data_IF_745738055379
#
_entry.id   IF_745738055379
#
_cell.length_a   1.000
_cell.length_b   1.000
_cell.length_c   1.000
_cell.angle_alpha   90.00
_cell.angle_beta   90.00
_cell.angle_gamma   90.00
#
_symmetry.space_group_name_H-M   'P 1'
#
loop_
_entity.id
_entity.type
_entity.pdbx_description
1 polymer ?
#
# COMPACT_ATOMS: atom_id res chain seq x y z
N UNK A 1 -7.94 3.26 20.87
CA UNK A 1 -6.95 2.39 21.93
C UNK A 1 -6.63 3.95 22.95
N UNK A 2 -6.98 4.58 23.08
CA UNK A 2 -6.54 5.92 23.96
C UNK A 2 -5.71 7.10 23.76
N UNK A 3 -5.03 6.77 22.70
CA UNK A 3 -4.25 7.57 22.04
C UNK A 3 -4.71 8.93 21.57
N UNK A 4 -4.35 10.29 21.42
CA UNK A 4 -5.06 11.47 21.56
C UNK A 4 -5.09 11.41 19.84
N UNK A 5 -5.71 11.91 19.49
CA UNK A 5 -6.05 12.87 18.23
C UNK A 5 -5.45 13.86 18.18
N UNK A 6 -3.80 14.45 18.20
CA UNK A 6 -3.53 15.43 17.82
C UNK A 6 -2.88 15.89 16.67
N UNK A 7 -3.50 16.90 16.25
CA UNK A 7 -3.26 17.65 15.16
C UNK A 7 -3.01 18.96 14.77
N UNK A 8 -2.09 19.90 13.84
CA UNK A 8 -1.45 20.76 13.50
C UNK A 8 -2.25 21.87 14.23
N UNK A 9 -1.97 22.37 15.00
CA UNK A 9 -2.99 24.05 15.70
C UNK A 9 -3.58 24.72 14.65
N UNK A 10 -2.40 25.18 13.74
CA UNK A 10 -2.89 26.14 12.76
C UNK A 10 -4.21 25.68 11.95
N UNK A 11 -3.91 24.56 11.53
CA UNK A 11 -5.31 23.50 10.99
C UNK A 11 -6.81 23.62 11.63
N UNK A 12 -6.25 23.24 13.28
CA UNK A 12 -7.55 23.47 14.64
C UNK A 12 -8.04 25.07 14.34
N UNK A 13 -6.76 25.42 14.65
CA UNK A 13 -7.34 27.01 14.85
C UNK A 13 -8.08 27.94 13.68
N UNK A 14 -7.83 26.85 12.23
CA UNK A 14 -8.01 28.14 11.07
C UNK A 14 -9.85 28.37 10.98
N UNK A 15 -10.43 29.62 10.86
CA UNK A 15 -11.88 29.93 10.50
C UNK A 15 -12.42 29.33 9.05
N UNK A 16 -11.23 28.86 8.09
CA UNK A 16 -11.81 28.76 6.88
C UNK A 16 -10.41 27.48 6.53
N UNK A 17 -10.56 26.00 6.56
CA UNK A 17 -9.87 25.12 5.84
C UNK A 17 -10.75 24.44 4.82
N UNK A 18 -9.07 24.20 3.41
CA UNK A 18 -9.04 24.14 2.61
C UNK A 18 -8.20 22.93 2.27
N UNK A 19 -8.64 21.65 1.77
CA UNK A 19 -8.14 20.26 1.77
C UNK A 19 -7.41 20.22 0.39
N UNK A 20 -6.44 20.45 -0.34
CA UNK A 20 -6.26 19.94 -1.25
C UNK A 20 -5.47 18.23 -1.33
N UNK A 21 -5.63 18.45 -2.61
CA UNK A 21 -4.87 16.78 -2.62
C UNK A 21 -5.18 16.45 -4.42
N UNK A 22 -5.23 15.25 -3.93
CA UNK A 22 -5.57 14.08 -5.64
C UNK A 22 -5.69 12.76 -4.91
N UNK A 23 -6.62 12.01 -5.55
CA UNK A 23 -7.44 10.67 -5.43
C UNK A 23 -6.90 9.88 -6.38
N UNK A 24 -6.24 8.73 -5.82
CA UNK A 24 -5.72 7.19 -5.81
C UNK A 24 -6.07 6.18 -5.04
N UNK A 25 -6.11 4.73 -5.45
CA UNK A 25 -5.90 4.18 -4.63
C UNK A 25 -4.93 3.82 -3.84
N UNK A 26 -5.00 3.18 -2.69
CA UNK A 26 -3.91 3.07 -1.77
C UNK A 26 -4.30 1.65 -0.52
N UNK A 27 -2.74 1.48 -0.76
CA UNK A 27 -2.65 -0.02 -0.45
C UNK A 27 -2.87 -0.66 1.39
N UNK A 28 -3.46 0.81 2.05
CA UNK A 28 -4.20 0.19 2.98
C UNK A 28 -5.17 0.69 3.45
N UNK A 29 -5.40 2.57 2.84
CA UNK A 29 -6.50 3.61 3.44
C UNK A 29 -7.76 3.69 2.72
N UNK A 30 -7.51 2.24 1.14
CA UNK A 30 -8.91 2.51 0.54
C UNK A 30 -8.21 3.20 -1.08
N UNK A 31 -8.46 4.38 0.05
CA UNK A 31 -7.98 5.56 -1.67
C UNK A 31 -7.32 6.82 -0.56
N UNK A 32 -6.26 7.27 -1.42
CA UNK A 32 -5.99 9.12 -0.79
C UNK A 32 -6.91 9.82 -1.06
N UNK A 33 -6.61 11.63 -0.91
CA UNK A 33 -7.27 12.61 -0.86
C UNK A 33 -8.78 12.40 0.28
N UNK A 34 -9.36 13.79 0.49
CA UNK A 34 -10.12 13.28 1.41
C UNK A 34 -9.79 13.59 3.16
N UNK A 35 -10.05 12.90 3.64
CA UNK A 35 -10.21 13.07 4.65
C UNK A 35 -8.45 12.59 5.24
N UNK A 36 -7.43 12.73 4.29
CA UNK A 36 -6.02 11.82 4.33
C UNK A 36 -5.67 13.03 4.11
N UNK A 37 -5.71 14.10 4.06
CA UNK A 37 -5.19 15.50 3.92
C UNK A 37 -5.29 16.47 5.29
N UNK A 38 -6.12 15.64 5.89
CA UNK A 38 -5.88 16.19 7.41
C UNK A 38 -5.29 15.46 8.61
N UNK A 39 -5.47 13.67 8.38
CA UNK A 39 -5.47 12.93 8.97
C UNK A 39 -4.99 11.81 8.35
N UNK A 40 -3.14 11.26 8.00
CA UNK A 40 -2.26 11.70 8.11
C UNK A 40 -0.99 13.26 8.20
N UNK A 41 -2.05 13.22 7.31
CA UNK A 41 -1.39 14.77 6.07
C UNK A 41 -1.13 16.18 7.63
N UNK A 42 -1.67 16.61 8.28
CA UNK A 42 -1.06 17.04 9.24
C UNK A 42 -1.32 16.89 10.95
N UNK A 43 -1.21 15.41 10.63
CA UNK A 43 -1.19 14.90 12.60
C UNK A 43 0.23 15.11 13.24
N UNK A 44 0.17 14.70 14.46
CA UNK A 44 1.28 14.33 15.43
C UNK A 44 1.35 13.16 15.04
N UNK A 45 2.88 13.15 14.92
CA UNK A 45 3.75 11.13 15.22
C UNK A 45 2.73 10.60 15.73
N UNK A 46 2.60 10.52 16.74
CA UNK A 46 1.54 9.40 17.83
C UNK A 46 0.83 8.84 17.39
N UNK A 47 -0.69 10.42 16.63
CA UNK A 47 -1.95 9.80 16.07
C UNK A 47 -1.33 9.30 14.94
N UNK A 48 -0.28 9.72 14.12
CA UNK A 48 -0.04 8.29 12.61
C UNK A 48 0.42 7.19 13.41
N UNK A 49 1.39 7.04 14.24
CA UNK A 49 1.90 5.75 14.91
C UNK A 49 0.77 5.03 15.03
N UNK A 50 -0.42 5.31 15.89
CA UNK A 50 -1.45 4.74 16.72
C UNK A 50 -2.60 3.98 15.17
N UNK A 51 -2.85 4.96 13.97
CA UNK A 51 -3.50 4.94 12.93
C UNK A 51 -3.03 3.46 12.13
N UNK A 52 -1.33 3.47 12.31
CA UNK A 52 -0.96 2.70 11.22
C UNK A 52 -0.17 1.44 12.12
N UNK A 53 -0.43 1.71 13.23
CA UNK A 53 -0.72 -0.01 14.29
C UNK A 53 -0.82 -1.15 13.77
N UNK A 54 0.23 -2.08 14.31
CA UNK A 54 -0.24 -3.08 13.56
C UNK A 54 -1.66 -3.67 13.89
N UNK A 55 -2.52 -3.65 14.63
CA UNK A 55 -4.04 -4.18 14.76
C UNK A 55 -4.59 -3.77 13.23
N UNK A 56 -4.46 -2.51 13.04
CA UNK A 56 -5.29 -1.56 11.74
C UNK A 56 -4.66 -2.12 10.55
N UNK A 57 -3.43 -2.24 10.55
CA UNK A 57 -2.65 -3.03 9.04
C UNK A 57 -2.79 -4.35 9.01
N UNK A 58 -3.03 -4.93 10.00
CA UNK A 58 -3.75 -6.43 10.10
C UNK A 58 -4.33 -7.06 9.50
N UNK A 59 -5.62 -5.68 9.61
CA UNK A 59 -7.03 -5.99 9.19
C UNK A 59 -7.40 -6.39 7.92
N UNK A 60 -8.03 -7.27 7.16
CA UNK A 60 -8.13 -7.62 6.10
C UNK A 60 -8.74 -6.56 4.80
N UNK A 61 -9.44 -5.81 6.01
CA UNK A 61 -10.50 -4.48 5.35
C UNK A 61 -9.09 -3.40 5.22
N UNK A 62 -8.43 -3.51 5.59
CA UNK A 62 -7.24 -2.42 5.76
C UNK A 62 -6.47 -2.58 3.87
N UNK A 63 -7.31 -2.33 3.28
CA UNK A 63 -6.79 -2.90 1.50
C UNK A 63 -6.88 -1.66 0.73
N UNK A 64 -6.39 -2.16 -0.64
CA UNK A 64 -6.92 -0.76 -1.64
C UNK A 64 -8.48 -0.85 -2.08
N UNK A 65 -8.94 -0.02 -2.27
CA UNK A 65 -10.64 0.06 -2.97
C UNK A 65 -12.07 0.66 -1.46
N UNK A 66 -11.00 0.03 -0.80
CA UNK A 66 -12.01 0.14 0.67
C UNK A 66 -12.10 0.83 1.45
N UNK A 67 -12.86 1.67 1.87
CA UNK A 67 -12.75 2.69 3.06
C UNK A 67 -14.27 2.60 4.03
N UNK A 68 -15.29 2.09 3.56
CA UNK A 68 -16.36 1.40 4.49
C UNK A 68 -15.72 -0.09 5.71
N UNK A 69 -15.88 0.22 6.43
CA UNK A 69 -15.46 -1.05 7.54
C UNK A 69 -13.53 -1.17 7.37
N UNK A 70 -13.11 -0.22 7.20
CA UNK A 70 -11.74 -0.14 7.09
C UNK A 70 -11.66 0.62 8.19
N UNK A 71 -10.24 -0.03 9.53
CA UNK A 71 -10.26 0.47 10.18
C UNK A 71 -9.58 1.74 10.80
N UNK A 72 -8.53 1.83 9.26
CA UNK A 72 -7.72 2.80 9.06
C UNK A 72 -8.57 3.97 8.86
N UNK A 73 -8.88 4.11 7.44
CA UNK A 73 -10.00 4.90 6.80
C UNK A 73 -11.02 5.88 7.66
N UNK A 74 -11.87 4.95 8.64
CA UNK A 74 -12.56 4.89 9.72
C UNK A 74 -11.66 5.82 10.52
N UNK A 75 -11.04 5.39 11.55
CA UNK A 75 -10.40 6.17 12.10
C UNK A 75 -9.82 7.58 11.54
N UNK A 76 -9.27 7.62 10.65
CA UNK A 76 -8.87 8.62 9.66
C UNK A 76 -10.16 9.78 9.97
N UNK A 77 -11.47 9.39 8.94
CA UNK A 77 -12.22 9.87 8.48
C UNK A 77 -13.08 10.54 10.42
N UNK A 78 -13.12 9.98 11.29
CA UNK A 78 -13.27 10.49 12.73
C UNK A 78 -12.61 11.23 12.85
N UNK A 79 -11.32 11.28 13.33
CA UNK A 79 -10.25 12.43 13.57
C UNK A 79 -10.63 13.60 12.56
N UNK A 80 -10.49 13.44 10.93
CA UNK A 80 -11.07 14.26 10.04
C UNK A 80 -11.68 15.34 10.69
N UNK A 81 -13.30 14.85 10.49
CA UNK A 81 -14.30 15.25 10.90
C UNK A 81 -14.39 15.93 12.60
N UNK A 82 -13.42 15.80 13.26
CA UNK A 82 -13.72 16.67 14.80
C UNK A 82 -12.82 18.27 14.60
N UNK A 83 -12.16 17.99 13.29
CA UNK A 83 -12.09 19.77 12.93
C UNK A 83 -12.81 20.59 12.86
N UNK A 84 -14.03 19.74 12.34
CA UNK A 84 -15.20 21.19 12.32
C UNK A 84 -15.33 20.97 10.48
N UNK A 85 -16.17 21.78 10.00
CA UNK A 85 -16.28 21.99 8.80
C UNK A 85 -14.79 22.17 7.73
N UNK A 86 -15.15 21.53 6.50
CA UNK A 86 -13.58 21.80 5.53
C UNK A 86 -14.13 21.48 4.37
N UNK A 87 -13.96 22.60 3.51
CA UNK A 87 -14.04 22.42 1.89
C UNK A 87 -12.82 21.20 1.56
N UNK A 88 -12.90 20.34 0.73
CA UNK A 88 -12.18 19.68 -0.09
C UNK A 88 -11.98 19.98 -1.81
N UNK A 89 -11.30 20.33 -2.15
CA UNK A 89 -10.70 20.68 -3.65
C UNK A 89 -9.58 19.60 -3.97
N UNK A 90 -10.21 18.36 -4.59
CA UNK A 90 -9.37 16.90 -5.00
C UNK A 90 -9.18 17.01 -6.45
N UNK A 91 -8.23 16.37 -7.23
CA UNK A 91 -8.01 15.93 -8.28
C UNK A 91 -7.87 14.37 -8.60
N UNK A 92 -8.51 14.01 -9.55
CA UNK A 92 -7.98 12.77 -10.12
C UNK A 92 -6.79 12.96 -11.69
N UNK A 93 -6.01 12.11 -12.00
CA UNK A 93 -5.10 12.16 -12.33
C UNK A 93 -4.99 10.88 -13.49
N UNK A 94 -4.20 11.19 -14.99
CA UNK A 94 -3.92 10.02 -15.74
C UNK A 94 -2.44 10.09 -15.28
N UNK A 95 -1.33 8.91 -16.23
CA UNK A 95 -0.36 8.75 -16.20
C UNK A 95 0.59 10.12 -16.59
N UNK A 96 0.18 11.29 -17.31
CA UNK A 96 0.31 12.36 -17.71
C UNK A 96 0.78 13.32 -16.95
N UNK A 97 -0.11 12.76 -15.65
CA UNK A 97 -0.45 13.77 -14.57
C UNK A 97 -1.41 14.70 -14.84
N UNK A 98 -2.17 14.83 -15.81
CA UNK A 98 -3.44 15.61 -16.64
C UNK A 98 -4.58 15.52 -15.57
N UNK A 99 -4.66 16.42 -14.99
CA UNK A 99 -6.34 16.35 -14.82
C UNK A 99 -7.70 16.10 -15.13
N UNK A 100 -7.80 15.05 -14.70
CA UNK A 100 -8.98 13.70 -15.68
C UNK A 100 -10.49 14.05 -14.79
N UNK A 101 -10.26 14.64 -13.85
CA UNK A 101 -11.42 15.07 -12.96
C UNK A 101 -11.49 16.01 -11.54
N UNK A 102 -12.76 16.87 -11.22
CA UNK A 102 -12.45 18.12 -9.94
C UNK A 102 -13.03 17.65 -9.27
N UNK A 103 -12.95 17.28 -8.11
CA UNK A 103 -14.45 17.22 -7.05
C UNK A 103 -13.67 18.13 -5.90
N UNK A 104 -15.04 18.70 -5.81
CA UNK A 104 -14.60 20.04 -4.44
C UNK A 104 -16.06 20.03 -3.71
N UNK A 105 -16.06 20.58 -2.57
CA UNK A 105 -17.18 20.43 -1.80
C UNK A 105 -17.08 19.82 -0.26
N UNK A 106 -17.86 19.23 0.21
CA UNK A 106 -18.03 18.66 1.70
C UNK A 106 -16.95 17.54 1.63
N UNK A 107 -16.11 17.50 2.72
CA UNK A 107 -14.71 16.57 2.54
C UNK A 107 -15.32 15.36 2.34
N UNK A 108 -16.62 14.70 2.75
CA UNK A 108 -16.68 13.48 2.55
C UNK A 108 -17.43 13.23 1.55
N UNK A 109 -18.42 13.99 0.74
CA UNK A 109 -19.25 13.59 0.05
C UNK A 109 -18.40 14.09 -1.34
N UNK A 110 -17.77 15.53 -1.64
CA UNK A 110 -17.14 15.41 -2.51
C UNK A 110 -15.91 14.23 -2.99
N UNK A 111 -15.24 13.74 -1.89
CA UNK A 111 -14.67 12.66 -1.33
C UNK A 111 -15.39 11.57 -2.09
N UNK A 112 -16.35 10.98 -1.45
CA UNK A 112 -17.17 9.95 -2.34
C UNK A 112 -16.88 9.80 -3.50
N UNK A 113 -17.75 11.02 -4.16
CA UNK A 113 -17.94 10.92 -5.77
C UNK A 113 -16.45 10.41 -6.34
N UNK A 114 -15.33 11.16 -5.75
CA UNK A 114 -13.76 11.24 -6.64
C UNK A 114 -13.23 9.84 -6.03
N UNK A 115 -13.49 9.12 -5.16
CA UNK A 115 -13.34 7.75 -4.56
C UNK A 115 -14.23 6.65 -6.26
N UNK A 116 -15.45 6.93 -6.70
CA UNK A 116 -16.48 6.40 -7.14
C UNK A 116 -15.98 6.59 -8.63
N UNK A 117 -15.45 8.14 -9.59
CA UNK A 117 -14.84 8.36 -10.49
C UNK A 117 -13.86 7.24 -10.55
N UNK A 118 -12.93 7.72 -9.63
CA UNK A 118 -11.43 7.19 -10.10
C UNK A 118 -11.09 5.10 -9.62
N UNK A 119 -12.38 5.24 -8.95
CA UNK A 119 -12.77 3.28 -9.12
C UNK A 119 -12.92 2.81 -10.28
N UNK A 120 -13.65 3.35 -11.10
CA UNK A 120 -14.15 2.62 -12.47
C UNK A 120 -12.78 3.10 -13.37
N UNK A 121 -11.80 3.29 -13.40
CA UNK A 121 -10.77 3.60 -14.32
C UNK A 121 -9.70 2.47 -13.91
N UNK A 122 -9.29 2.88 -12.41
CA UNK A 122 -8.30 2.42 -11.69
C UNK A 122 -8.06 0.89 -10.99
N UNK A 123 -9.73 0.53 -10.95
CA UNK A 123 -9.74 -1.10 -10.15
C UNK A 123 -10.41 -2.12 -11.29
N UNK A 124 -10.23 -2.88 -11.31
CA UNK A 124 -10.12 -4.16 -12.33
C UNK A 124 -10.26 -5.65 -11.36
N UNK A 125 -11.84 -6.31 -12.06
CA UNK A 125 -12.48 -7.16 -11.06
C UNK A 125 -12.25 -8.15 -11.94
N UNK A 126 -11.31 -9.62 -11.21
CA UNK A 126 -11.36 -10.71 -12.06
C UNK A 126 -12.28 -12.32 -11.24
N UNK A 127 -12.17 -12.57 -11.56
CA UNK A 127 -13.18 -13.97 -11.20
C UNK A 127 -12.48 -14.71 -10.31
N UNK A 128 -11.34 -15.42 -10.06
CA UNK A 128 -10.57 -16.17 -9.38
C UNK A 128 -9.00 -15.92 -9.26
N UNK A 129 -8.41 -16.48 -8.28
CA UNK A 129 -6.71 -15.93 -8.39
C UNK A 129 -6.04 -16.73 -9.10
N UNK A 130 -4.99 -16.37 -8.94
CA UNK A 130 -4.08 -16.53 -9.86
C UNK A 130 -2.76 -17.37 -9.22
N UNK A 131 -2.50 -18.29 -9.74
CA UNK A 131 -1.49 -19.01 -9.61
C UNK A 131 0.31 -18.35 -9.37
N UNK A 132 0.51 -17.27 -10.59
CA UNK A 132 1.36 -16.08 -10.62
C UNK A 132 0.80 -15.20 -10.69
N UNK A 133 1.45 -14.39 -10.09
CA UNK A 133 1.61 -12.61 -10.34
C UNK A 133 2.68 -12.13 -11.26
N UNK A 134 2.81 -11.46 -12.23
CA UNK A 134 3.93 -10.62 -12.23
C UNK A 134 3.30 -9.28 -12.40
N UNK A 135 3.92 -8.30 -11.32
CA UNK A 135 3.72 -6.99 -11.18
C UNK A 135 4.90 -6.18 -11.23
N UNK A 136 5.04 -4.72 -11.45
CA UNK A 136 6.03 -3.81 -11.21
C UNK A 136 5.46 -2.95 -10.20
N UNK A 137 6.26 -1.62 -9.95
CA UNK A 137 5.97 -0.50 -9.15
C UNK A 137 6.22 0.47 -9.95
N UNK A 138 5.10 0.38 -11.49
CA UNK A 138 5.16 1.68 -12.48
C UNK A 138 6.60 2.15 -12.56
N UNK A 139 7.62 1.93 -12.19
CA UNK A 139 9.01 2.57 -13.11
C UNK A 139 9.28 3.52 -12.08
N UNK A 140 10.19 4.15 -12.74
CA UNK A 140 11.17 5.50 -12.39
C UNK A 140 9.93 6.67 -12.35
N UNK A 141 9.97 7.46 -10.96
CA UNK A 141 10.40 7.46 -9.92
C UNK A 141 9.76 6.45 -8.75
N UNK A 142 8.84 5.60 -9.00
CA UNK A 142 7.84 5.32 -8.36
C UNK A 142 8.23 3.56 -7.96
N UNK A 143 10.10 3.11 -8.38
CA UNK A 143 10.33 2.11 -8.31
C UNK A 143 12.01 2.16 -7.71
N UNK A 144 12.23 3.93 -6.91
CA UNK A 144 13.29 3.80 -6.68
C UNK A 144 13.99 3.01 -5.58
N UNK A 145 13.21 2.44 -4.61
CA UNK A 145 13.63 1.97 -3.53
C UNK A 145 12.38 0.39 -3.13
N UNK A 146 12.97 -0.27 -2.15
CA UNK A 146 12.42 -1.35 -1.56
C UNK A 146 11.00 -1.60 -0.94
N UNK A 147 11.20 0.12 -0.34
CA UNK A 147 9.76 0.38 0.74
C UNK A 147 8.94 0.43 -0.77
N UNK A 148 9.01 1.43 -1.88
CA UNK A 148 8.13 1.66 -2.51
C UNK A 148 7.36 -0.23 -3.01
N UNK A 149 8.20 -0.32 -3.63
CA UNK A 149 8.15 -1.68 -4.19
C UNK A 149 7.07 -2.73 -3.72
N UNK A 150 6.78 -2.44 -2.46
CA UNK A 150 5.92 -2.92 -1.76
C UNK A 150 4.24 -3.04 -2.21
N UNK A 151 4.46 -1.95 -2.69
CA UNK A 151 2.62 -0.82 -3.14
C UNK A 151 2.47 -1.98 -3.82
N UNK A 152 2.91 -2.50 -4.88
CA UNK A 152 2.85 -3.06 -6.70
C UNK A 152 2.74 -4.46 -5.80
N UNK A 153 3.69 -5.21 -4.85
CA UNK A 153 3.48 -6.56 -4.10
C UNK A 153 2.08 -6.23 -3.45
N UNK A 154 1.85 -5.75 -2.85
CA UNK A 154 0.54 -5.78 -2.15
C UNK A 154 -0.73 -5.93 -3.33
N UNK A 155 -0.54 -5.06 -4.27
CA UNK A 155 -1.54 -5.12 -5.08
C UNK A 155 -1.53 -6.76 -6.36
N UNK A 156 -0.79 -6.88 -6.23
CA UNK A 156 -0.67 -8.23 -6.90
C UNK A 156 -1.29 -9.60 -5.69
N UNK A 157 -1.12 -9.32 -4.54
CA UNK A 157 -1.02 -9.77 -3.45
C UNK A 157 -2.81 -9.99 -3.47
N UNK A 158 -3.54 -9.03 -4.20
CA UNK A 158 -5.24 -8.86 -3.84
C UNK A 158 -5.81 -10.22 -4.91
N UNK A 159 -5.16 -10.58 -5.84
CA UNK A 159 -5.42 -11.45 -6.67
C UNK A 159 -4.61 -13.02 -6.60
N UNK A 160 -3.69 -12.78 -6.14
CA UNK A 160 -2.85 -14.47 -5.97
C UNK A 160 -3.57 -15.19 -5.02
N UNK A 161 -3.25 -16.98 -5.23
CA UNK A 161 -3.61 -17.44 -4.73
C UNK A 161 -2.88 -17.99 -3.41
N UNK A 162 -3.59 -18.73 -2.70
CA UNK A 162 -2.44 -18.98 -0.89
C UNK A 162 -1.23 -19.83 -1.83
N UNK A 163 0.03 -20.04 -1.56
CA UNK A 163 1.16 -20.70 -2.31
C UNK A 163 1.70 -19.83 -3.22
N UNK A 164 1.05 -19.11 -3.83
CA UNK A 164 1.48 -18.90 -5.30
C UNK A 164 2.84 -18.26 -5.56
N UNK A 165 3.19 -18.17 -6.69
CA UNK A 165 4.30 -17.11 -7.04
C UNK A 165 4.40 -15.56 -7.25
N UNK A 166 4.89 -14.23 -6.89
CA UNK A 166 4.41 -13.20 -6.97
C UNK A 166 5.89 -12.70 -7.29
N UNK A 167 6.16 -12.14 -9.11
CA UNK A 167 7.09 -11.76 -9.53
C UNK A 167 7.00 -10.13 -9.47
N UNK A 168 7.64 -9.00 -8.76
CA UNK A 168 8.34 -8.19 -8.63
C UNK A 168 9.32 -7.64 -9.61
N UNK A 169 8.55 -6.77 -10.48
CA UNK A 169 10.04 -5.98 -11.68
C UNK A 169 9.86 -4.19 -10.73
N UNK A 170 11.19 -4.32 -10.27
CA UNK A 170 11.32 -2.93 -9.03
C UNK A 170 12.91 -2.79 -9.38
N UNK A 171 13.47 -1.86 -10.05
CA UNK A 171 14.62 -1.47 -10.31
C UNK A 171 15.62 -1.06 -8.74
N UNK A 172 14.52 -0.81 -8.00
CA UNK A 172 15.34 -0.38 -6.42
C UNK A 172 16.47 -0.05 -6.76
N UNK A 173 16.92 0.92 -7.39
CA UNK A 173 18.19 1.90 -7.25
C UNK A 173 18.84 2.46 -6.05
N UNK A 174 17.86 2.66 -5.09
CA UNK A 174 18.79 3.16 -4.14
C UNK A 174 18.49 2.36 -2.77
N UNK A 175 18.10 0.86 -2.63
CA UNK A 175 18.30 -0.10 -2.05
C UNK A 175 16.82 -0.50 -1.08
N UNK A 176 17.27 -1.11 0.13
CA UNK A 176 16.35 -0.71 0.92
C UNK A 176 16.73 0.47 1.49
N UNK A 177 15.24 1.59 1.54
CA UNK A 177 16.22 3.11 2.39
C UNK A 177 17.61 2.99 3.50
N UNK A 178 18.58 3.54 3.03
CA UNK A 178 19.89 3.27 4.03
C UNK A 178 19.46 3.58 5.40
N UNK A 179 19.78 3.29 6.24
CA UNK A 179 19.66 3.29 7.76
C UNK A 179 18.26 3.23 8.20
N UNK A 180 17.33 3.29 7.01
CA UNK A 180 15.83 3.56 7.62
C UNK A 180 15.43 2.29 9.24
N UNK A 181 14.50 2.79 9.35
CA UNK A 181 13.46 2.16 10.10
C UNK A 181 13.12 0.61 9.98
N UNK A 182 12.25 0.61 8.74
CA UNK A 182 12.13 -0.42 8.01
C UNK A 182 13.58 -1.41 7.18
N UNK A 183 14.89 -0.84 7.08
CA UNK A 183 15.84 -1.75 7.24
C UNK A 183 16.27 -2.06 8.73
N UNK A 184 16.08 -1.70 9.94
CA UNK A 184 16.67 -1.81 11.15
C UNK A 184 15.75 -2.80 11.69
N UNK A 185 14.66 -2.49 11.04
CA UNK A 185 13.72 -3.91 11.33
C UNK A 185 13.59 -5.11 10.39
N UNK A 186 14.12 -5.01 9.26
CA UNK A 186 14.46 -6.33 8.57
C UNK A 186 15.76 -7.51 9.09
N UNK A 187 16.57 -5.87 9.68
CA UNK A 187 17.70 -7.10 9.76
C UNK A 187 17.80 -7.32 11.21
N UNK A 188 16.70 -7.04 12.52
CA UNK A 188 16.09 -7.14 13.61
C UNK A 188 15.57 -8.35 13.74
N UNK A 189 15.17 -9.51 12.72
CA UNK A 189 14.49 -10.85 12.87
C UNK A 189 14.79 -11.77 11.93
N UNK A 190 14.62 -13.01 12.06
CA UNK A 190 15.27 -13.88 11.00
C UNK A 190 14.05 -14.43 10.24
N UNK A 191 13.03 -13.68 10.17
CA UNK A 191 12.43 -14.06 8.95
C UNK A 191 10.67 -12.91 8.95
N UNK A 192 9.60 -13.03 8.08
CA UNK A 192 8.38 -12.49 8.24
C UNK A 192 7.86 -12.87 9.57
N UNK A 193 7.80 -13.59 9.58
CA UNK A 193 7.19 -14.31 10.59
C UNK A 193 7.09 -13.62 11.69
N UNK A 194 8.69 -13.37 11.77
CA UNK A 194 9.10 -13.16 13.38
C UNK A 194 8.71 -12.05 13.69
N UNK A 195 9.19 -10.71 12.33
CA UNK A 195 8.78 -9.55 12.15
C UNK A 195 7.11 -9.32 12.49
N UNK A 196 5.93 -10.31 12.05
CA UNK A 196 4.73 -10.24 12.56
C UNK A 196 4.84 -10.40 14.20
N UNK A 197 5.44 -11.60 14.80
CA UNK A 197 5.41 -11.81 15.93
C UNK A 197 5.78 -10.18 16.90
N UNK A 198 6.89 -10.43 16.62
CA UNK A 198 7.22 -8.48 17.32
C UNK A 198 6.37 -7.58 16.93
N UNK A 199 5.80 -7.36 16.25
CA UNK A 199 5.09 -6.32 16.03
C UNK A 199 3.39 -6.46 16.59
N UNK A 200 2.95 -7.79 16.51
CA UNK A 200 2.07 -8.00 17.91
C UNK A 200 2.18 -8.29 18.80
N UNK A 201 3.57 -7.85 19.55
CA UNK A 201 4.00 -7.95 20.91
C UNK A 201 3.73 -6.49 21.48
N UNK A 202 2.80 -6.41 22.60
CA UNK A 202 2.30 -5.12 23.35
C UNK A 202 3.52 -4.09 23.40
N UNK A 203 3.40 -2.88 23.51
CA UNK A 203 3.86 -2.05 23.42
C UNK A 203 5.79 -1.48 22.29
N UNK A 204 5.52 -2.79 21.34
CA UNK A 204 6.43 -3.03 20.24
C UNK A 204 5.71 -2.00 18.80
N UNK A 205 6.29 -0.85 19.14
CA UNK A 205 6.33 -0.04 17.62
C UNK A 205 7.51 0.64 17.42
N UNK A 206 7.30 0.69 16.11
CA UNK A 206 8.77 1.45 15.74
C UNK A 206 8.13 2.19 14.04
N UNK A 207 9.08 3.32 13.52
CA UNK A 207 8.44 4.06 12.54
C UNK A 207 8.28 3.29 11.21
N UNK A 208 7.84 3.45 10.75
CA UNK A 208 7.57 2.38 8.96
C UNK A 208 7.16 1.46 9.22
N UNK A 209 6.19 0.51 10.49
CA UNK A 209 6.20 -0.98 10.76
C UNK A 209 5.69 -1.63 10.22
N UNK A 210 4.76 -0.51 9.61
CA UNK A 210 3.65 -1.16 8.38
C UNK A 210 3.73 -1.52 7.29
N UNK A 211 5.03 -1.04 6.65
CA UNK A 211 5.54 -1.12 5.50
C UNK A 211 6.20 -3.18 5.56
N UNK A 212 7.04 -3.40 6.48
CA UNK A 212 7.74 -4.42 6.99
C UNK A 212 6.29 -5.47 7.10
N UNK A 213 5.31 -4.66 7.77
CA UNK A 213 3.65 -5.77 7.82
C UNK A 213 3.15 -6.31 6.80
N UNK A 214 3.40 -5.42 5.96
CA UNK A 214 2.30 -5.42 4.38
C UNK A 214 3.35 -6.77 3.69
N UNK A 215 4.61 -6.47 3.51
CA UNK A 215 5.84 -7.06 3.16
C UNK A 215 5.36 -8.61 3.63
N UNK A 216 5.34 -8.68 4.83
CA UNK A 216 5.49 -9.78 5.26
C UNK A 216 3.94 -11.05 5.57
N UNK A 217 2.87 -9.52 5.71
CA UNK A 217 1.56 -10.93 5.24
C UNK A 217 1.54 -11.09 3.72
N UNK A 218 2.18 -10.69 2.58
CA UNK A 218 2.41 -10.95 1.53
C UNK A 218 3.45 -12.00 1.50
N UNK A 219 4.19 -12.40 2.19
CA UNK A 219 5.65 -13.32 2.10
C UNK A 219 4.52 -14.54 3.12
N UNK A 220 3.94 -14.74 4.00
CA UNK A 220 2.79 -15.53 4.29
C UNK A 220 1.99 -15.93 3.04
N UNK A 221 1.59 -15.72 2.46
CA UNK A 221 0.54 -15.45 1.41
C UNK A 221 1.40 -16.60 0.02
N UNK A 222 2.39 -15.50 -0.08
CA UNK A 222 2.77 -16.54 -1.24
C UNK A 222 4.48 -16.00 -1.38
N UNK A 223 5.17 -16.89 -2.30
CA UNK A 223 6.71 -17.20 -2.63
C UNK A 223 6.69 -15.76 -3.34
N UNK A 224 7.89 -14.93 -2.79
CA UNK A 224 7.80 -13.52 -3.42
C UNK A 224 9.25 -13.43 -4.02
N UNK A 225 9.64 -13.20 -5.11
CA UNK A 225 10.36 -13.01 -6.26
C UNK A 225 10.82 -11.23 -6.72
N UNK A 226 12.25 -10.72 -6.50
CA UNK A 226 12.34 -9.75 -7.18
C UNK A 226 13.64 -9.58 -8.33
N UNK A 227 13.04 -9.14 -8.85
CA UNK A 227 14.18 -8.48 -10.31
C UNK A 227 14.01 -7.26 -10.16
N UNK A 228 15.40 -6.86 -9.89
CA UNK A 228 15.96 -5.35 -9.20
C UNK A 228 17.44 -5.64 -9.67
N UNK A 229 18.10 -4.00 -9.49
CA UNK A 229 19.74 -3.93 -9.42
C UNK A 229 20.09 -3.94 -8.11
N UNK A 230 19.30 -4.27 -7.32
CA UNK A 230 20.12 -4.92 -6.24
C UNK A 230 20.59 -6.30 -5.92
N UNK A 231 22.11 -6.25 -5.16
CA UNK A 231 22.82 -7.72 -5.16
C UNK A 231 21.52 -8.57 -4.47
N UNK A 232 22.12 -9.58 -4.79
CA UNK A 232 20.98 -11.02 -4.37
C UNK A 232 21.31 -11.23 -2.62
N UNK A 233 22.36 -10.43 -2.05
CA UNK A 233 22.46 -10.76 -0.94
C UNK A 233 21.67 -9.91 -0.24
N UNK A 234 21.46 -8.78 -0.38
CA UNK A 234 20.85 -7.31 -0.72
C UNK A 234 19.03 -7.97 -0.45
N UNK A 235 19.10 -8.67 -1.35
CA UNK A 235 17.39 -9.13 -1.33
C UNK A 235 16.90 -10.19 -0.62
N UNK A 236 17.82 -11.39 -0.21
CA UNK A 236 17.84 -12.01 1.01
C UNK A 236 17.49 -11.49 2.28
N UNK A 237 18.49 -10.30 2.45
CA UNK A 237 18.09 -9.95 4.01
C UNK A 237 16.60 -8.92 4.20
N UNK A 238 16.27 -8.75 3.01
CA UNK A 238 14.20 -8.44 2.80
C UNK A 238 13.96 -9.82 2.64
N UNK A 239 14.25 -10.93 3.05
CA UNK A 239 13.43 -12.37 2.87
C UNK A 239 13.00 -12.17 1.86
N UNK A 240 13.41 -11.89 0.68
CA UNK A 240 12.88 -12.21 -0.73
C UNK A 240 14.02 -12.98 -1.57
N UNK A 241 13.26 -13.75 -2.76
CA UNK A 241 14.01 -14.32 -3.31
C UNK A 241 14.18 -13.67 -4.83
N UNK A 242 15.69 -13.61 -4.96
CA UNK A 242 15.99 -12.72 -6.03
C UNK A 242 15.36 -13.83 -7.57
N UNK A 243 15.26 -12.71 -8.73
CA UNK A 243 15.19 -13.28 -10.19
C UNK A 243 15.65 -12.27 -11.01
N UNK A 244 16.58 -13.34 -11.63
CA UNK A 244 17.06 -12.89 -12.96
C UNK A 244 16.62 -13.13 -14.21
N UNK A 245 15.77 -13.53 -14.31
CA UNK A 245 14.79 -13.81 -15.97
C UNK A 245 13.61 -13.99 -15.61
N UNK A 246 12.49 -13.04 -15.50
CA UNK A 246 10.86 -13.11 -14.95
C UNK A 246 10.50 -14.07 -16.06
N UNK A 247 10.65 -13.83 -17.20
CA UNK A 247 10.59 -15.03 -18.53
C UNK A 247 10.72 -16.71 -17.97
N UNK A 248 11.93 -16.59 -17.90
CA UNK A 248 12.42 -17.69 -17.46
C UNK A 248 11.68 -18.82 -16.19
N UNK A 249 11.50 -17.73 -15.52
CA UNK A 249 11.25 -17.94 -14.04
C UNK A 249 9.50 -18.44 -14.21
N UNK A 250 8.57 -17.73 -14.79
CA UNK A 250 7.52 -17.82 -15.67
C UNK A 250 7.03 -19.35 -16.14
N UNK A 251 8.20 -19.40 -17.13
CA UNK A 251 7.66 -21.07 -17.54
C UNK A 251 8.28 -22.04 -16.98
N UNK A 252 9.55 -22.17 -15.77
CA UNK A 252 9.70 -23.02 -15.08
C UNK A 252 8.52 -23.74 -13.89
N UNK A 253 7.79 -22.13 -13.69
CA UNK A 253 6.80 -22.36 -12.60
C UNK A 253 5.70 -22.90 -13.33
N UNK A 254 5.28 -22.26 -14.42
CA UNK A 254 4.13 -23.23 -15.67
C UNK A 254 4.33 -24.58 -16.01
N UNK A 255 5.64 -25.08 -15.86
CA UNK A 255 5.75 -26.47 -16.22
C UNK A 255 5.45 -27.39 -14.78
N UNK A 256 5.74 -26.71 -13.57
CA UNK A 256 5.27 -27.16 -12.44
C UNK A 256 3.90 -27.36 -12.40
N UNK A 257 3.33 -26.31 -12.24
CA UNK A 257 2.23 -26.43 -12.09
C UNK A 257 1.18 -26.60 -13.11
N UNK A 258 1.50 -27.27 -14.22
CA UNK A 258 0.95 -27.93 -14.91
C UNK A 258 -0.09 -26.63 -16.35
N UNK A 259 -0.97 -27.17 -16.81
CA UNK A 259 -1.08 -26.43 -18.28
C UNK A 259 -2.45 -25.53 -17.86
N UNK A 260 -3.39 -25.71 -16.36
CA UNK A 260 -3.91 -25.02 -16.27
C UNK A 260 -3.98 -23.54 -15.52
N UNK A 261 -3.09 -23.97 -15.34
CA UNK A 261 -1.97 -22.57 -14.17
C UNK A 261 -2.37 -21.01 -15.04
N UNK A 262 -2.61 -19.99 -14.08
CA UNK A 262 -3.32 -18.96 -14.37
C UNK A 262 -1.79 -18.03 -14.04
N UNK A 263 -1.31 -17.39 -14.84
CA UNK A 263 -0.92 -16.48 -14.81
C UNK A 263 -1.26 -14.52 -15.00
N UNK A 264 -1.51 -13.80 -14.12
CA UNK A 264 -1.41 -12.44 -14.28
C UNK A 264 -0.37 -11.26 -14.33
N UNK A 265 -0.67 -10.54 -15.00
CA UNK A 265 0.65 -9.34 -15.44
C UNK A 265 -0.19 -8.08 -15.09
N UNK A 266 0.84 -7.52 -14.09
CA UNK A 266 0.14 -6.35 -13.76
C UNK A 266 1.33 -4.87 -14.60
N UNK A 267 1.17 -4.18 -15.17
CA UNK A 267 2.66 -3.56 -15.79
C UNK A 267 2.44 -2.46 -14.88
N UNK A 268 1.65 -2.27 -14.09
CA UNK A 268 1.29 -0.27 -13.26
C UNK A 268 0.90 -1.18 -11.72
N UNK A 269 1.46 -1.75 -10.84
CA UNK A 269 0.69 -2.54 -9.92
C UNK A 269 -0.40 -1.74 -8.85
N UNK A 270 0.64 -0.29 -8.60
CA UNK A 270 0.26 0.51 -7.08
C UNK A 270 -1.03 1.49 -8.37
N UNK A 271 -0.91 1.40 -9.72
CA UNK A 271 -2.06 2.41 -10.41
C UNK A 271 -3.12 1.78 -11.06
N UNK A 272 -3.13 0.04 -11.33
CA UNK A 272 -3.87 -0.55 -11.31
C UNK A 272 -4.42 -1.91 -10.50
N UNK A 273 -5.66 -1.74 -9.61
CA UNK A 273 -5.55 -2.52 -8.44
C UNK A 273 -6.83 -3.52 -8.99
N UNK A 274 -6.14 -4.82 -8.94
CA UNK A 274 -7.09 -5.73 -9.22
C UNK A 274 -8.18 -6.75 -8.15
N UNK A 275 -9.12 -7.09 -8.36
CA UNK A 275 -9.71 -7.28 -7.07
C UNK A 275 -10.68 -8.76 -7.46
N UNK A 276 -10.14 -9.49 -6.48
CA UNK A 276 -11.50 -10.86 -6.58
C UNK A 276 -12.73 -10.46 -6.84
N UNK A 277 -14.30 -10.95 -7.50
CA UNK A 277 -14.97 -10.56 -7.58
C UNK A 277 -16.40 -11.28 -7.01
#
# INVERSE_FOLDING_TARGET
>A
DGTPALLNRLLVEADVRIITGFIEPHLFAGFSGGPKGIMPGVAGLETVMSNHGARHIGDPRATYGVTEGNPIWEEMRDIALRVGPSFVFNVSLNEQRQITGVFAGDLLAAHKVGIEFVRRSAMQRVKAPFDIVVTTNSGYPLDLNLYQGVKGMSAAARIIQQGGTLILACECREGIPPRSPLEQLLHSASGPEEILTMLATPGFVRPEQWQAQIQALIQRKAKVLLYSSLPDEVVRTAYLTPCHDIAATVRERLAQLGPEARVAVLPQGPLTIPYLA
#
